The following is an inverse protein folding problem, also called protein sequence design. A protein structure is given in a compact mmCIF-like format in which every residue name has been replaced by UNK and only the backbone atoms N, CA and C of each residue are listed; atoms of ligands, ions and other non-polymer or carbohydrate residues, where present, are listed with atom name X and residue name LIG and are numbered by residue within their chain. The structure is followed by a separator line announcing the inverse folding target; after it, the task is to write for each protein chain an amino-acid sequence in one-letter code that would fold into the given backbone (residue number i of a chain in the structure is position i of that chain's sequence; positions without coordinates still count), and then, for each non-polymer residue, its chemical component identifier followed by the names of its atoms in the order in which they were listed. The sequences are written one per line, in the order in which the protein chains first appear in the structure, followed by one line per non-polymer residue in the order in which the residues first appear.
data_IF_349663618770
#
_entry.id   IF_349663618770
#
_cell.length_a   1.000
_cell.length_b   1.000
_cell.length_c   1.000
_cell.angle_alpha   90.00
_cell.angle_beta   90.00
_cell.angle_gamma   90.00
#
_symmetry.space_group_name_H-M   'P 1'
#
loop_
_entity.id
_entity.type
_entity.pdbx_description
1 polymer ?
#
# COMPACT_ATOMS: atom_id res chain seq x y z
N UNK A 1 -7.86 -11.67 1.96
CA UNK A 1 -8.70 -11.08 1.15
C UNK A 1 -8.81 -9.49 1.57
N UNK A 2 -9.04 -8.68 2.78
CA UNK A 2 -9.09 -7.42 3.06
C UNK A 2 -7.36 -6.51 2.77
N UNK A 3 -5.93 -7.35 2.94
CA UNK A 3 -5.04 -6.43 2.61
C UNK A 3 -5.49 -6.56 1.00
N UNK A 4 -5.11 -7.36 0.36
CA UNK A 4 -5.70 -6.84 -1.32
C UNK A 4 -6.59 -5.97 -1.22
N UNK A 5 -8.03 -6.02 -0.45
CA UNK A 5 -9.06 -5.11 -1.49
C UNK A 5 -8.39 -3.31 -0.77
N UNK A 6 -7.85 -3.48 0.40
CA UNK A 6 -7.14 -2.35 0.92
C UNK A 6 -5.81 -1.60 -0.28
N UNK A 7 -5.30 -2.56 -0.71
CA UNK A 7 -4.79 -2.06 -2.03
C UNK A 7 -5.19 -1.44 -3.61
N UNK A 8 -6.64 -2.43 -2.86
CA UNK A 8 -6.97 -2.25 -4.55
C UNK A 8 -7.55 -0.93 -4.45
N UNK A 9 -7.85 -0.32 -3.27
CA UNK A 9 -8.66 0.94 -2.58
C UNK A 9 -7.32 2.22 -3.09
N UNK A 10 -6.26 1.16 -2.84
CA UNK A 10 -5.29 3.02 -3.02
C UNK A 10 -4.72 3.06 -4.85
N UNK A 11 -5.09 1.92 -5.62
CA UNK A 11 -4.81 1.51 -6.81
C UNK A 11 -5.36 3.19 -7.87
N UNK A 12 -7.17 2.54 -7.04
CA UNK A 12 -8.10 3.31 -7.71
C UNK A 12 -9.01 5.12 -7.85
N UNK A 13 -8.43 5.49 -6.63
CA UNK A 13 -8.70 6.72 -6.27
C UNK A 13 -8.03 7.38 -5.04
N UNK A 14 -7.49 8.79 -6.11
CA UNK A 14 -6.45 9.86 -4.93
C UNK A 14 -7.26 9.91 -3.83
N UNK A 15 -6.00 9.73 -2.51
CA UNK A 15 -6.73 10.00 -1.82
C UNK A 15 -6.90 11.31 -1.31
N UNK A 16 -8.64 12.12 -1.08
CA UNK A 16 -9.09 12.83 -0.95
C UNK A 16 -8.87 13.06 0.19
N UNK A 17 -7.67 12.82 0.79
CA UNK A 17 -7.38 12.79 2.63
C UNK A 17 -5.85 13.83 2.23
N UNK A 18 -5.88 15.16 3.02
CA UNK A 18 -4.72 15.53 2.75
C UNK A 18 -3.58 15.26 3.61
N UNK A 19 -2.83 15.11 3.09
CA UNK A 19 -1.14 14.90 4.15
C UNK A 19 -0.98 14.74 5.60
N UNK A 20 -1.03 14.09 6.14
CA UNK A 20 -0.88 14.61 7.68
C UNK A 20 0.32 15.21 8.22
N UNK A 21 -0.30 16.37 9.49
CA UNK A 21 0.74 17.66 9.27
C UNK A 21 2.05 16.64 9.96
N UNK A 22 3.54 17.62 10.08
CA UNK A 22 4.48 16.93 10.70
C UNK A 22 4.56 16.43 11.84
N UNK A 23 3.73 16.68 12.57
CA UNK A 23 3.72 16.01 14.08
C UNK A 23 2.95 14.86 13.99
N UNK A 24 2.25 14.29 13.54
CA UNK A 24 1.49 12.98 13.15
C UNK A 24 2.82 12.19 11.75
N UNK A 25 3.86 11.61 12.33
CA UNK A 25 5.01 10.93 11.49
C UNK A 25 4.05 9.89 11.11
N UNK A 26 3.32 8.72 11.95
CA UNK A 26 2.68 7.65 12.06
C UNK A 26 1.94 7.57 10.50
N UNK A 27 1.11 8.76 10.91
CA UNK A 27 0.25 8.91 10.01
C UNK A 27 0.97 9.52 7.98
N UNK A 28 1.44 10.16 8.47
CA UNK A 28 2.57 10.42 7.29
C UNK A 28 3.28 9.42 6.72
N UNK A 29 3.99 8.51 7.47
CA UNK A 29 4.58 7.33 6.89
C UNK A 29 3.53 6.81 6.28
N UNK A 30 1.95 6.10 6.66
CA UNK A 30 1.59 5.40 6.16
C UNK A 30 0.88 6.50 5.01
N UNK A 31 0.33 7.39 5.03
CA UNK A 31 0.01 8.40 3.68
C UNK A 31 1.16 8.48 2.38
N UNK A 32 2.57 8.75 3.06
CA UNK A 32 3.42 8.24 1.55
C UNK A 32 3.62 6.80 1.19
N UNK A 33 3.61 5.76 2.20
CA UNK A 33 3.55 4.74 1.51
C UNK A 33 2.42 4.07 0.71
N UNK A 34 1.16 4.98 1.30
CA UNK A 34 -0.25 4.50 0.18
C UNK A 34 0.32 5.40 -1.22
N UNK A 35 -0.17 6.58 -1.23
CA UNK A 35 0.64 7.84 -2.03
C UNK A 35 1.58 7.43 -3.06
N UNK A 36 2.63 6.79 -2.89
CA UNK A 36 3.70 6.33 -3.54
C UNK A 36 2.72 5.15 -4.64
N UNK A 37 1.64 4.23 -4.16
CA UNK A 37 1.86 2.96 -4.29
C UNK A 37 0.46 3.67 -5.92
N UNK A 38 0.43 4.76 -6.04
CA UNK A 38 -1.21 5.87 -6.90
C UNK A 38 -0.50 5.26 -8.60
N UNK A 39 -1.70 4.88 -9.50
CA UNK A 39 -1.71 4.51 -10.26
C UNK A 39 -0.99 3.19 -11.05
N UNK A 40 -1.18 2.23 -9.71
CA UNK A 40 -0.79 0.68 -9.92
C UNK A 40 -1.95 0.28 -10.40
N UNK A 41 -1.74 -0.53 -11.65
CA UNK A 41 -2.98 -1.61 -12.14
C UNK A 41 -3.17 -2.24 -10.93
N UNK A 42 -4.68 -3.01 -11.33
CA UNK A 42 -5.05 -4.06 -10.28
C UNK A 42 -3.99 -5.15 -10.28
N UNK A 43 -3.93 -5.48 -11.40
CA UNK A 43 -2.96 -6.72 -11.63
C UNK A 43 -1.05 -6.55 -11.35
N UNK A 44 -0.89 -5.57 -11.28
CA UNK A 44 0.57 -5.03 -10.57
C UNK A 44 0.33 -4.85 -9.27
N UNK A 45 -0.62 -4.05 -8.16
CA UNK A 45 -0.51 -4.33 -7.19
C UNK A 45 -0.88 -6.12 -6.55
N UNK A 46 -1.62 -6.75 -7.45
CA UNK A 46 -1.65 -8.33 -7.03
C UNK A 46 -0.24 -9.32 -6.75
N UNK A 47 0.38 -8.81 -8.30
CA UNK A 47 1.67 -9.67 -8.14
C UNK A 47 2.55 -8.99 -7.48
N UNK A 48 3.10 -7.19 -6.72
CA UNK A 48 3.63 -7.55 -5.91
C UNK A 48 3.47 -7.72 -4.40
N UNK A 49 1.71 -7.66 -4.30
CA UNK A 49 1.59 -8.54 -2.94
C UNK A 49 1.90 -9.97 -3.25
N UNK A 50 1.31 -11.22 -3.86
CA UNK A 50 2.42 -12.72 -4.05
C UNK A 50 3.45 -12.54 -3.63
N UNK A 51 4.44 -11.72 -4.31
CA UNK A 51 5.57 -11.64 -4.15
C UNK A 51 6.14 -10.99 -2.98
N UNK A 52 5.59 -9.85 -2.03
CA UNK A 52 6.12 -10.12 -0.62
C UNK A 52 5.48 -11.09 0.05
N UNK A 53 4.59 -11.57 0.01
CA UNK A 53 4.19 -13.07 0.78
C UNK A 53 5.50 -13.94 0.77
N UNK A 54 5.45 -14.15 -0.34
CA UNK A 54 6.77 -15.19 -0.54
C UNK A 54 7.94 -15.18 0.00
N UNK A 55 8.42 -13.87 -0.14
CA UNK A 55 9.57 -13.14 0.36
C UNK A 55 9.58 -13.33 1.82
N UNK A 56 8.29 -13.07 2.69
CA UNK A 56 8.15 -12.59 4.01
C UNK A 56 8.19 -14.70 4.49
N UNK A 57 7.85 -15.22 3.64
CA UNK A 57 7.79 -17.18 4.26
C UNK A 57 9.13 -17.55 4.19
N UNK A 58 9.84 -16.84 3.07
CA UNK A 58 11.11 -17.43 2.80
C UNK A 58 12.06 -17.10 3.85
N UNK A 59 11.94 -15.66 4.23
CA UNK A 59 12.45 -14.88 5.56
C UNK A 59 12.21 -15.52 6.71
N UNK A 60 11.39 -16.43 7.37
CA UNK A 60 10.66 -16.46 8.57
C UNK A 60 10.66 -18.13 8.31
N UNK A 61 11.45 -18.76 7.46
CA UNK A 61 11.77 -20.49 7.69
C UNK A 61 13.46 -20.52 7.80
#
# INVERSE_FOLDING_TARGET
ELAVYEQRLAAKEPINIDSPGLLDLKGKAKWDARNSKKGLSKEDAMAAYISKVHELIEKNL
#
